data_IF_034519489708
#
_entry.id   IF_034519489708
#
_cell.length_a   1.000
_cell.length_b   1.000
_cell.length_c   1.000
_cell.angle_alpha   90.00
_cell.angle_beta   90.00
_cell.angle_gamma   90.00
#
_symmetry.space_group_name_H-M   'P 1'
#
loop_
_entity.id
_entity.type
_entity.pdbx_description
1 polymer ?
#
# COMPACT_ATOMS: atom_id res chain seq x y z
N UNK A 1 -20.99 3.73 11.58
CA UNK A 1 -20.05 3.07 10.47
C UNK A 1 -19.42 3.82 9.28
N UNK A 2 -18.74 3.60 7.98
CA UNK A 2 -18.26 4.85 6.95
C UNK A 2 -18.90 4.18 5.71
N UNK A 3 -19.07 5.15 4.67
CA UNK A 3 -19.58 4.89 3.52
C UNK A 3 -19.01 5.81 2.30
N UNK A 4 -18.46 6.42 2.77
CA UNK A 4 -17.31 7.06 1.84
C UNK A 4 -15.60 6.81 1.66
N UNK A 5 -15.44 7.03 3.07
CA UNK A 5 -13.62 6.84 3.38
C UNK A 5 -13.36 5.95 2.69
N UNK A 6 -12.27 5.90 1.85
CA UNK A 6 -10.81 4.84 1.57
C UNK A 6 -10.04 4.02 2.96
N UNK A 7 -9.99 3.18 2.73
CA UNK A 7 -9.22 2.02 4.39
C UNK A 7 -8.24 1.11 3.73
N UNK A 8 -7.05 1.67 4.50
CA UNK A 8 -5.73 1.38 3.72
C UNK A 8 -5.01 0.79 5.26
N UNK A 9 -4.03 0.06 4.24
CA UNK A 9 -2.88 -0.12 5.30
C UNK A 9 -1.32 0.37 4.89
N UNK A 10 -0.82 1.38 5.67
CA UNK A 10 0.23 2.28 5.76
C UNK A 10 1.61 1.70 6.82
N UNK A 11 1.76 0.56 6.74
CA UNK A 11 1.81 -0.87 5.35
C UNK A 11 1.76 -1.54 6.14
N UNK A 12 1.19 -3.11 5.29
CA UNK A 12 1.26 -4.58 5.75
C UNK A 12 2.85 -5.25 5.17
N UNK A 13 3.24 -5.41 6.14
CA UNK A 13 4.81 -6.35 6.15
C UNK A 13 4.44 -7.45 5.95
N UNK A 14 3.99 -7.94 4.18
CA UNK A 14 3.58 -9.22 3.80
C UNK A 14 4.63 -10.21 4.26
N UNK A 15 5.72 -10.03 3.09
CA UNK A 15 7.54 -10.44 3.66
C UNK A 15 7.16 -11.36 5.19
N UNK A 16 6.53 -10.98 6.20
CA UNK A 16 6.65 -11.96 7.65
C UNK A 16 5.04 -12.38 7.79
N UNK A 17 4.48 -11.95 6.87
CA UNK A 17 2.98 -13.01 6.74
C UNK A 17 2.67 -14.23 6.37
N UNK A 18 1.99 -14.95 6.65
CA UNK A 18 1.22 -16.01 5.99
C UNK A 18 0.43 -15.48 4.76
N UNK A 19 0.86 -15.70 3.30
CA UNK A 19 0.12 -15.43 2.36
C UNK A 19 -1.10 -15.83 1.88
N UNK A 20 -1.38 -17.16 2.04
CA UNK A 20 -2.74 -17.27 2.38
C UNK A 20 -3.78 -16.49 3.23
N UNK A 21 -3.55 -16.52 4.27
CA UNK A 21 -4.70 -15.83 5.57
C UNK A 21 -4.54 -14.35 5.11
N UNK A 22 -3.23 -13.99 4.48
CA UNK A 22 -3.58 -12.38 4.30
C UNK A 22 -4.30 -11.55 2.77
N UNK A 23 -4.30 -13.13 2.10
CA UNK A 23 -5.13 -13.18 1.07
C UNK A 23 -6.46 -12.79 1.39
N UNK A 24 -7.10 -13.97 1.99
CA UNK A 24 -8.85 -14.16 2.81
C UNK A 24 -8.86 -12.75 3.14
N UNK A 25 -7.68 -12.44 4.33
CA UNK A 25 -8.16 -11.41 5.30
C UNK A 25 -8.03 -9.92 4.04
N UNK A 26 -7.60 -9.40 3.22
CA UNK A 26 -7.81 -8.42 2.45
C UNK A 26 -8.92 -8.63 1.55
N UNK A 27 -9.15 -9.64 1.21
CA UNK A 27 -10.79 -10.06 0.56
C UNK A 27 -12.01 -9.88 1.56
N UNK A 28 -11.56 -10.07 2.42
CA UNK A 28 -12.87 -9.83 3.62
C UNK A 28 -13.07 -8.89 3.94
N UNK A 29 -12.09 -7.65 4.13
CA UNK A 29 -12.28 -6.04 4.11
C UNK A 29 -12.30 -5.39 3.07
N UNK A 30 -12.17 -5.93 1.96
CA UNK A 30 -12.50 -5.19 0.90
C UNK A 30 -14.48 -5.61 0.59
N UNK A 31 -14.50 -6.31 0.82
CA UNK A 31 -15.81 -6.90 1.09
C UNK A 31 -16.42 -6.02 1.68
N UNK A 32 -16.41 -6.45 3.23
CA UNK A 32 -17.03 -5.68 4.42
C UNK A 32 -16.90 -3.98 4.22
N UNK A 33 -15.80 -3.35 3.28
CA UNK A 33 -15.50 -2.10 3.23
C UNK A 33 -16.40 -1.76 1.98
N UNK A 34 -16.96 -2.26 1.19
CA UNK A 34 -18.19 -2.18 0.22
C UNK A 34 -16.86 -1.62 -1.06
N UNK A 35 -15.77 -2.47 -1.20
CA UNK A 35 -14.67 -2.51 -2.59
C UNK A 35 -13.93 -0.81 -1.89
N UNK A 36 -13.79 -0.27 -0.77
CA UNK A 36 -12.68 0.97 -0.60
C UNK A 36 -11.37 0.40 0.11
N UNK A 37 -11.33 -0.75 -0.10
CA UNK A 37 -10.19 -0.86 0.25
C UNK A 37 -9.07 -1.51 0.03
N UNK A 38 -7.56 -0.19 0.21
CA UNK A 38 -6.19 -0.53 -0.47
C UNK A 38 -5.15 -1.28 0.45
N UNK A 39 -4.98 -2.14 -0.56
CA UNK A 39 -3.36 -3.08 0.18
C UNK A 39 -2.55 -2.30 0.12
N UNK A 40 -1.80 -1.62 0.92
CA UNK A 40 -0.42 -1.01 1.15
C UNK A 40 0.27 -2.10 2.13
N UNK A 41 1.45 -2.31 1.10
CA UNK A 41 2.48 -3.22 1.84
C UNK A 41 3.71 -2.76 1.45
N UNK A 42 4.27 -3.32 2.43
CA UNK A 42 6.06 -2.46 2.32
C UNK A 42 6.98 -3.69 2.88
N UNK A 43 8.21 -3.24 2.20
CA UNK A 43 9.43 -4.39 2.93
C UNK A 43 10.13 -4.75 4.22
N UNK A 44 9.53 -3.58 5.02
CA UNK A 44 10.66 -3.45 6.63
C UNK A 44 11.79 -3.03 6.33
N UNK A 45 11.72 -2.22 7.81
CA UNK A 45 13.29 -1.42 7.90
C UNK A 45 13.72 -2.62 9.12
N UNK A 46 12.74 -2.58 10.18
CA UNK A 46 13.31 -3.41 11.19
C UNK A 46 14.18 -4.89 11.13
N UNK A 47 15.47 -5.08 11.12
CA UNK A 47 16.25 -6.50 11.15
C UNK A 47 15.55 -7.72 11.97
N UNK A 48 15.52 -6.97 13.33
CA UNK A 48 15.41 -8.05 14.68
C UNK A 48 13.70 -8.41 13.83
N UNK A 49 12.74 -7.56 13.03
CA UNK A 49 11.48 -8.22 13.10
C UNK A 49 11.62 -9.09 12.40
N UNK A 50 12.32 -9.18 11.04
CA UNK A 50 12.70 -10.36 10.17
C UNK A 50 13.51 -11.09 10.86
N UNK A 51 14.39 -11.29 11.94
CA UNK A 51 15.19 -12.08 12.22
C UNK A 51 13.82 -13.05 12.86
N UNK A 52 13.42 -12.26 13.87
CA UNK A 52 11.88 -13.10 14.55
C UNK A 52 11.08 -14.10 14.10
N UNK A 53 10.80 -13.46 12.47
CA UNK A 53 10.52 -14.76 11.98
C UNK A 53 10.98 -16.00 11.13
N UNK A 54 12.32 -16.28 11.58
CA UNK A 54 13.25 -16.87 10.59
C UNK A 54 13.65 -16.14 9.15
N UNK A 55 13.15 -15.61 8.69
CA UNK A 55 13.39 -14.32 7.32
C UNK A 55 15.15 -13.85 7.83
N UNK A 56 16.12 -14.22 6.52
CA UNK A 56 16.72 -13.47 6.28
C UNK A 56 16.49 -11.57 5.70
N UNK A 57 17.02 -11.04 6.13
CA UNK A 57 16.63 -9.39 6.01
C UNK A 57 16.92 -9.24 4.81
N UNK A 58 18.09 -9.64 3.91
CA UNK A 58 18.57 -9.54 2.65
C UNK A 58 17.13 -10.28 1.63
N UNK A 59 16.95 -11.02 1.91
CA UNK A 59 15.76 -11.83 1.28
C UNK A 59 14.58 -11.25 1.03
N UNK A 60 14.23 -10.34 2.35
CA UNK A 60 12.70 -10.03 2.68
C UNK A 60 12.42 -9.23 1.34
N UNK A 61 13.00 -8.61 0.16
CA UNK A 61 11.78 -8.30 -1.04
C UNK A 61 11.84 -9.22 -1.85
N UNK A 62 12.85 -10.72 -2.35
CA UNK A 62 12.27 -11.49 -3.24
C UNK A 62 11.27 -12.36 -2.22
N UNK A 63 11.04 -12.37 -1.18
CA UNK A 63 10.11 -13.15 -0.49
C UNK A 63 8.89 -12.36 -0.39
N UNK A 64 8.79 -11.14 -0.37
CA UNK A 64 7.62 -10.13 -0.25
C UNK A 64 7.30 -10.26 -2.03
N UNK A 65 7.61 -10.41 -2.75
CA UNK A 65 7.35 -10.32 -4.01
C UNK A 65 6.35 -11.67 -4.44
N UNK A 66 7.38 -12.70 -4.26
CA UNK A 66 6.52 -14.18 -4.29
C UNK A 66 5.53 -14.38 -3.27
N UNK A 67 5.12 -14.01 -2.16
CA UNK A 67 4.29 -13.75 -0.88
C UNK A 67 3.09 -12.76 -1.88
N UNK A 68 3.52 -11.44 -2.88
CA UNK A 68 2.47 -11.02 -3.53
C UNK A 68 2.05 -11.57 -4.46
N UNK A 69 2.98 -12.13 -5.10
CA UNK A 69 2.21 -13.23 -6.59
C UNK A 69 1.11 -14.22 -5.74
N UNK A 70 1.49 -14.53 -5.19
CA UNK A 70 1.09 -15.88 -4.53
C UNK A 70 -1.23 -15.04 -4.00
N UNK A 71 -0.71 -14.20 -3.56
CA UNK A 71 -2.03 -13.32 -2.78
C UNK A 71 -2.63 -12.55 -3.86
N UNK A 72 -2.18 -12.58 -5.20
CA UNK A 72 -2.95 -12.45 -6.42
C UNK A 72 -3.59 -12.77 -7.39
N UNK A 73 -2.91 -14.14 -7.20
CA UNK A 73 -3.45 -15.62 -7.46
C UNK A 73 -4.33 -16.18 -6.82
N UNK A 74 -4.49 -16.28 -5.81
CA UNK A 74 -6.00 -16.21 -4.85
C UNK A 74 -6.88 -15.74 -4.84
N UNK A 75 -6.96 -14.20 -5.31
CA UNK A 75 -8.36 -13.23 -5.63
C UNK A 75 -9.11 -14.12 -6.61
N UNK A 76 -8.62 -14.42 -7.77
CA UNK A 76 -9.55 -14.51 -8.87
C UNK A 76 -10.35 -16.04 -8.62
N UNK A 77 -11.50 -15.86 -9.21
CA UNK A 77 -12.58 -16.92 -8.80
C UNK A 77 -12.26 -18.40 -9.05
N UNK A 78 -10.71 -18.41 -9.94
CA UNK A 78 -10.48 -19.94 -10.53
C UNK A 78 -9.84 -20.40 -9.38
N UNK A 79 -9.62 -21.88 -9.67
CA UNK A 79 -8.44 -22.90 -8.71
C UNK A 79 -7.40 -22.54 -9.13
N UNK A 80 -6.86 -21.98 -8.39
CA UNK A 80 -5.42 -21.73 -9.04
C UNK A 80 -4.39 -22.80 -8.54
N UNK A 81 -2.97 -23.16 -8.86
CA UNK A 81 -2.08 -23.84 -8.19
C UNK A 81 -0.87 -22.74 -8.48
N UNK A 82 0.30 -22.67 -7.62
CA UNK A 82 0.80 -21.84 -7.45
C UNK A 82 2.50 -22.65 -7.13
N UNK A 83 3.90 -22.23 -7.98
CA UNK A 83 4.88 -22.73 -7.93
C UNK A 83 5.84 -21.58 -7.94
N UNK A 84 6.35 -21.18 -6.85
CA UNK A 84 7.06 -20.28 -6.54
C UNK A 84 8.55 -20.84 -6.32
N UNK A 85 9.78 -19.84 -5.94
CA UNK A 85 10.99 -20.61 -5.95
C UNK A 85 11.06 -20.90 -4.21
N UNK A 86 9.66 -20.58 -3.25
CA UNK A 86 10.06 -21.31 -2.18
C UNK A 86 8.42 -21.31 -1.04
N UNK A 87 7.59 -21.03 -2.25
CA UNK A 87 6.08 -21.00 -1.43
C UNK A 87 5.26 -22.02 -2.91
N UNK A 88 5.21 -23.61 -2.27
CA UNK A 88 4.08 -24.43 -3.49
C UNK A 88 2.64 -24.28 -2.61
N UNK A 89 1.61 -24.07 -3.75
CA UNK A 89 0.33 -24.24 -3.64
C UNK A 89 0.02 -25.62 -4.32
N UNK A 90 -0.93 -26.10 -3.83
CA UNK A 90 -1.85 -27.48 -5.02
C UNK A 90 -2.89 -26.51 -5.06
N UNK A 91 -3.53 -27.41 -6.27
CA UNK A 91 -4.44 -26.37 -7.10
C UNK A 91 -5.50 -26.10 -5.64
N UNK A 92 -5.66 -25.01 -5.39
CA UNK A 92 -6.75 -24.87 -4.06
C UNK A 92 -7.37 -23.24 -4.47
N UNK A 93 -8.92 -23.04 -4.18
CA UNK A 93 -9.97 -21.94 -3.98
C UNK A 93 -10.36 -21.36 -2.89
N UNK A 94 -8.96 -20.87 -1.96
CA UNK A 94 -9.36 -19.88 -1.01
C UNK A 94 -10.48 -18.83 -1.10
N UNK A 95 -11.34 -19.25 0.15
CA UNK A 95 -12.07 -17.46 -0.05
C UNK A 95 -12.38 -16.98 0.90
N UNK A 96 -12.98 -15.46 1.00
CA UNK A 96 -14.19 -15.09 0.28
C UNK A 96 -13.08 -14.37 -1.07
N UNK A 97 -13.70 -13.98 -1.71
CA UNK A 97 -12.53 -13.22 -3.09
C UNK A 97 -13.10 -11.78 -2.78
N UNK A 98 -12.24 -10.77 -3.24
CA UNK A 98 -12.54 -9.06 -3.10
C UNK A 98 -13.49 -9.11 -3.97
N UNK A 99 -14.36 -8.21 -3.64
CA UNK A 99 -15.56 -7.36 -4.92
C UNK A 99 -14.79 -6.38 -5.60
N UNK A 100 -13.72 -5.66 -5.37
CA UNK A 100 -12.84 -4.77 -6.49
C UNK A 100 -12.08 -5.88 -7.46
N UNK A 101 -12.31 -5.46 -8.78
CA UNK A 101 -11.79 -6.30 -9.68
C UNK A 101 -10.33 -5.04 -10.36
N UNK A 102 -9.00 -5.56 -10.61
CA UNK A 102 -8.93 -7.56 -10.94
C UNK A 102 -8.36 -7.60 -9.62
N UNK A 103 -8.35 -6.95 -8.42
CA UNK A 103 -8.28 -7.08 -7.13
C UNK A 103 -8.47 -5.60 -6.49
N UNK A 104 -8.39 -5.52 -4.81
CA UNK A 104 -7.96 -4.50 -4.66
C UNK A 104 -6.54 -3.53 -4.47
N UNK A 105 -6.59 -2.03 -4.93
CA UNK A 105 -5.45 -1.86 -5.01
C UNK A 105 -4.16 -1.74 -4.40
N UNK A 106 -3.05 -2.19 -5.13
CA UNK A 106 -1.80 -2.41 -4.19
C UNK A 106 -1.31 -1.30 -4.24
N UNK A 107 -0.68 -0.76 -3.26
CA UNK A 107 0.38 0.69 -2.95
C UNK A 107 1.59 -0.22 -2.05
N UNK A 108 2.64 0.33 -2.67
CA UNK A 108 3.96 -0.08 -2.41
C UNK A 108 4.31 1.31 -1.62
N UNK A 109 4.74 1.04 -0.18
CA UNK A 109 5.56 1.16 0.96
C UNK A 109 7.06 1.35 0.24
N UNK A 110 7.67 2.09 0.09
CA UNK A 110 8.87 2.12 -0.34
C UNK A 110 10.16 3.74 -0.51
N UNK A 111 10.94 3.47 -0.06
CA UNK A 111 11.90 4.38 -0.35
C UNK A 111 12.39 4.68 -2.06
N UNK A 112 12.63 5.57 -2.87
CA UNK A 112 12.71 5.24 -4.24
C UNK A 112 14.25 5.02 -4.48
N UNK A 113 14.47 3.80 -5.25
CA UNK A 113 15.78 3.47 -5.70
C UNK A 113 15.79 2.61 -6.72
N UNK A 114 16.60 2.19 -7.97
CA UNK A 114 16.32 1.14 -8.45
C UNK A 114 15.55 -0.03 -8.29
N UNK A 115 15.74 -0.40 -7.64
CA UNK A 115 15.20 -2.06 -7.39
C UNK A 115 13.25 -1.54 -6.88
N UNK A 116 13.60 -0.61 -6.20
CA UNK A 116 11.94 -0.12 -5.57
C UNK A 116 11.46 0.41 -7.00
N UNK A 117 11.93 1.38 -7.88
CA UNK A 117 11.51 1.84 -8.91
C UNK A 117 10.78 0.10 -10.15
N UNK A 118 11.70 -0.64 -10.45
CA UNK A 118 11.34 -1.60 -11.16
C UNK A 118 9.79 -2.69 -10.37
N UNK A 119 10.19 -2.70 -9.09
CA UNK A 119 8.78 -3.34 -8.07
C UNK A 119 7.52 -2.52 -8.89
N UNK A 120 7.66 -1.17 -8.40
CA UNK A 120 6.61 -0.16 -8.56
C UNK A 120 6.07 -0.06 -10.00
N UNK A 121 6.88 -0.27 -11.05
CA UNK A 121 6.45 -0.04 -12.45
C UNK A 121 5.96 -1.81 -12.52
N UNK A 122 5.93 -2.57 -12.43
CA UNK A 122 5.77 -4.04 -12.25
C UNK A 122 4.79 -4.26 -11.68
N UNK A 123 4.13 -4.39 -10.21
CA UNK A 123 3.64 -4.53 -8.91
C UNK A 123 2.34 -3.97 -8.39
N UNK A 124 3.24 -2.40 -8.48
CA UNK A 124 1.63 -1.74 -7.89
C UNK A 124 0.77 -0.52 -8.20
N UNK A 125 -0.20 -0.45 -7.74
CA UNK A 125 -1.32 0.69 -8.47
C UNK A 125 -1.05 2.10 -8.08
N UNK A 126 -0.07 1.76 -7.01
CA UNK A 126 -0.24 3.47 -6.12
C UNK A 126 1.43 2.96 -5.11
N UNK A 127 2.08 4.08 -5.36
CA UNK A 127 3.34 4.30 -4.38
C UNK A 127 3.15 5.63 -2.81
N UNK A 128 4.07 4.54 -2.04
CA UNK A 128 3.46 5.38 -0.63
C UNK A 128 4.96 5.97 -0.88
N UNK A 129 6.03 7.09 -0.80
CA UNK A 129 7.11 7.41 -0.65
C UNK A 129 7.36 7.57 1.14
N UNK A 130 8.89 6.83 0.99
CA UNK A 130 9.34 6.82 2.18
C UNK A 130 10.35 7.84 2.17
N UNK A 131 9.59 9.51 2.72
CA UNK A 131 10.88 10.43 2.46
C UNK A 131 10.80 11.09 3.11
N UNK A 132 10.14 10.83 4.49
CA UNK A 132 10.10 11.59 6.11
C UNK A 132 8.78 12.69 5.63
N UNK A 133 7.98 12.23 5.01
CA UNK A 133 6.77 13.83 4.73
C UNK A 133 7.12 14.44 3.18
N UNK A 134 7.84 14.04 2.52
CA UNK A 134 8.34 14.53 1.38
C UNK A 134 8.45 13.60 -0.01
N UNK A 135 8.26 14.36 -1.51
CA UNK A 135 8.33 13.49 -2.46
C UNK A 135 8.20 14.56 -3.27
N UNK A 136 9.44 14.73 -4.96
CA UNK A 136 9.31 15.48 -5.88
C UNK A 136 8.79 14.71 -6.78
N UNK A 137 8.39 16.16 -7.72
CA UNK A 137 8.04 16.09 -9.23
C UNK A 137 8.72 15.13 -10.17
N UNK A 138 10.08 15.07 -9.70
CA UNK A 138 11.30 14.25 -10.56
C UNK A 138 10.95 12.88 -10.33
N UNK A 139 10.77 12.66 -8.89
CA UNK A 139 10.63 11.76 -8.35
C UNK A 139 9.30 10.37 -8.77
N UNK A 140 8.10 11.25 -9.07
CA UNK A 140 6.87 11.10 -9.08
C UNK A 140 6.98 10.64 -10.86
N UNK A 141 7.58 11.67 -11.43
CA UNK A 141 7.87 11.83 -13.05
C UNK A 141 8.54 10.19 -13.50
N UNK A 142 9.67 9.93 -12.68
CA UNK A 142 10.89 8.68 -12.54
C UNK A 142 9.74 7.48 -12.37
N UNK A 143 9.03 7.37 -11.55
CA UNK A 143 7.68 5.93 -11.24
C UNK A 143 6.86 6.19 -12.47
N UNK A 144 6.52 7.00 -12.91
CA UNK A 144 5.42 7.33 -13.99
C UNK A 144 5.79 6.72 -15.33
N UNK A 145 7.04 7.01 -15.46
CA UNK A 145 7.52 6.59 -16.65
C UNK A 145 8.43 5.25 -16.84
N UNK A 146 8.36 4.60 -15.17
CA UNK A 146 9.01 3.48 -15.24
C UNK A 146 7.47 2.38 -15.66
N UNK A 147 6.43 2.81 -15.28
CA UNK A 147 5.34 2.19 -15.61
C UNK A 147 4.99 2.29 -16.89
N UNK A 148 5.06 3.53 -17.58
CA UNK A 148 4.80 4.02 -18.78
C UNK A 148 5.42 2.85 -19.95
N UNK A 149 6.93 2.68 -19.36
CA UNK A 149 8.08 2.14 -20.37
C UNK A 149 7.43 0.42 -20.44
N UNK A 150 6.61 0.24 -19.16
CA UNK A 150 5.90 -1.21 -19.90
C UNK A 150 4.84 -1.41 -19.71
N UNK A 151 4.23 -0.64 -20.33
CA UNK A 151 2.54 -0.35 -20.84
C UNK A 151 1.80 -0.51 -19.58
N UNK A 152 2.17 0.17 -18.38
CA UNK A 152 0.98 0.27 -17.23
C UNK A 152 0.82 1.79 -17.04
N UNK A 153 -0.45 2.17 -17.08
CA UNK A 153 -1.45 3.19 -16.65
C UNK A 153 -0.26 3.64 -15.16
N UNK A 154 -0.52 4.98 -14.83
CA UNK A 154 -0.05 5.94 -14.01
C UNK A 154 -0.30 5.25 -12.66
N UNK A 155 0.59 5.20 -11.72
CA UNK A 155 0.41 4.95 -10.11
C UNK A 155 -0.22 5.95 -9.23
N UNK A 156 -1.49 5.74 -8.10
CA UNK A 156 -1.32 6.65 -7.42
C UNK A 156 -0.60 7.40 -6.32
N UNK A 157 -0.41 8.48 -5.87
CA UNK A 157 1.12 8.67 -4.99
C UNK A 157 -0.04 9.32 -3.93
N UNK A 158 0.41 8.56 -3.07
CA UNK A 158 -0.02 8.37 -0.99
C UNK A 158 0.93 8.99 -0.43
N UNK A 159 1.08 10.20 -0.36
CA UNK A 159 1.98 10.85 0.57
C UNK A 159 1.49 11.23 2.18
N UNK A 160 2.27 10.90 2.84
CA UNK A 160 1.62 11.20 4.41
C UNK A 160 2.27 12.28 5.05
N UNK A 161 1.38 13.41 5.75
CA UNK A 161 2.43 14.21 6.69
C UNK A 161 1.52 14.19 7.70
N UNK A 162 2.82 14.32 9.18
CA UNK A 162 2.26 15.04 10.30
C UNK A 162 1.41 15.98 10.51
N UNK A 163 0.45 16.23 11.20
CA UNK A 163 -0.35 17.45 11.76
C UNK A 163 0.21 18.75 11.33
N UNK A 164 1.28 18.82 11.81
CA UNK A 164 2.06 19.92 12.08
C UNK A 164 2.75 21.11 10.27
N UNK A 165 2.59 19.36 9.82
CA UNK A 165 3.19 19.67 8.14
C UNK A 165 2.00 19.66 6.93
N UNK A 166 0.64 20.40 7.83
CA UNK A 166 -0.12 20.14 7.03
C UNK A 166 -0.84 21.07 6.57
N UNK A 167 -0.27 22.56 6.48
CA UNK A 167 0.95 23.51 5.55
C UNK A 167 0.96 23.39 3.94
N UNK A 168 1.43 21.87 4.07
CA UNK A 168 2.27 21.57 2.83
C UNK A 168 1.16 20.88 1.81
N UNK A 169 -0.39 20.63 2.19
CA UNK A 169 -1.09 19.88 1.36
C UNK A 169 -1.05 20.36 -0.29
N UNK A 170 -0.91 21.65 -0.67
CA UNK A 170 -1.01 22.29 -1.88
C UNK A 170 0.06 22.00 -2.30
N UNK A 171 1.39 22.19 -1.71
CA UNK A 171 2.36 22.13 -2.40
C UNK A 171 2.62 20.35 -2.31
N UNK A 172 2.47 19.38 -1.64
CA UNK A 172 2.20 18.04 -2.14
C UNK A 172 1.54 17.90 -3.75
N UNK A 173 0.29 18.18 -3.78
CA UNK A 173 -0.97 18.27 -4.41
C UNK A 173 0.06 18.90 -5.76
N UNK A 174 0.34 20.15 -5.73
CA UNK A 174 1.46 20.80 -6.69
C UNK A 174 2.28 19.85 -7.47
N UNK A 175 2.88 19.01 -6.78
CA UNK A 175 4.00 18.22 -7.21
C UNK A 175 3.20 16.41 -7.49
N UNK A 176 2.30 16.67 -7.65
CA UNK A 176 1.61 15.52 -7.93
C UNK A 176 1.23 14.60 -7.47
N UNK A 177 0.78 14.49 -6.20
CA UNK A 177 0.14 13.82 -5.26
C UNK A 177 -1.43 13.84 -5.37
N UNK A 178 -2.15 12.23 -5.85
CA UNK A 178 -2.82 11.83 -5.43
C UNK A 178 -4.10 12.24 -4.18
N UNK A 179 -2.98 12.25 -3.46
CA UNK A 179 -3.51 11.67 -2.00
C UNK A 179 -2.49 12.33 -1.07
N UNK A 180 -2.88 13.12 0.09
CA UNK A 180 -2.22 13.37 1.35
C UNK A 180 -3.12 12.93 2.44
N UNK A 181 -2.31 12.02 3.30
CA UNK A 181 -2.75 11.42 5.30
C UNK A 181 -1.94 12.08 5.75
N UNK A 182 -2.84 12.55 6.31
CA UNK A 182 -2.06 13.74 7.74
C UNK A 182 -2.20 12.48 9.25
N UNK A 183 -1.22 12.21 9.47
CA UNK A 183 -1.34 11.64 11.02
C UNK A 183 -1.38 12.58 11.76
N UNK A 184 -2.09 12.30 13.33
CA UNK A 184 -1.94 12.85 13.95
C UNK A 184 -1.55 12.36 15.41
N UNK A 185 -1.37 13.02 16.03
CA UNK A 185 -0.55 12.71 17.60
C UNK A 185 -1.38 12.16 18.05
N UNK A 186 -0.78 11.17 19.25
CA UNK A 186 -1.39 10.14 20.14
C UNK A 186 -1.96 11.68 21.38
N UNK A 187 -2.77 11.84 21.37
CA UNK A 187 -3.68 12.95 22.12
C UNK A 187 -4.60 12.82 23.00
N UNK A 188 -5.25 13.47 23.63
CA UNK A 188 -6.67 13.48 24.11
C UNK A 188 -7.53 13.88 23.07
N UNK A 189 -8.71 12.61 22.80
CA UNK A 189 -9.36 12.99 21.68
C UNK A 189 -9.90 14.28 21.56
N UNK A 190 -10.27 15.02 22.23
CA UNK A 190 -10.72 16.96 22.37
C UNK A 190 -9.40 16.94 21.35
N UNK A 191 -8.11 17.05 21.65
CA UNK A 191 -6.71 17.77 21.07
C UNK A 191 -7.09 17.05 19.19
N UNK A 192 -7.12 16.23 19.22
CA UNK A 192 -7.26 15.53 17.98
C UNK A 192 -8.21 15.82 17.13
N UNK A 193 -9.39 15.90 17.96
CA UNK A 193 -10.64 16.51 16.93
C UNK A 193 -10.65 18.25 16.28
N UNK A 194 -9.85 18.86 17.00
CA UNK A 194 -9.47 20.40 16.81
C UNK A 194 -8.83 20.38 15.47
N UNK A 195 -7.55 19.22 15.85
CA UNK A 195 -7.06 19.40 14.33
C UNK A 195 -7.36 18.55 12.92
N UNK A 196 -8.17 17.56 13.18
CA UNK A 196 -9.23 16.98 12.36
C UNK A 196 -10.18 18.39 11.64
N UNK A 197 -10.78 19.22 12.34
CA UNK A 197 -11.67 20.62 11.98
C UNK A 197 -10.74 21.14 11.84
N UNK A 198 -9.27 21.83 11.97
CA UNK A 198 -8.77 22.56 11.29
C UNK A 198 -7.77 22.82 10.15
N UNK A 199 -7.71 21.09 9.77
CA UNK A 199 -7.83 20.32 8.77
C UNK A 199 -9.16 20.67 7.62
N UNK A 200 -9.88 19.97 8.32
CA UNK A 200 -10.98 19.94 7.20
C UNK A 200 -11.43 21.96 6.72
N UNK A 201 -11.47 22.61 7.54
CA UNK A 201 -11.76 23.96 7.19
C UNK A 201 -11.16 24.33 6.10
N UNK A 202 -9.77 23.90 5.82
CA UNK A 202 -8.51 24.36 5.14
C UNK A 202 -8.71 23.03 3.54
N UNK A 203 -9.16 22.53 3.69
CA UNK A 203 -8.74 21.34 2.37
C UNK A 203 -10.21 20.31 2.29
N UNK A 204 -11.12 20.32 2.78
CA UNK A 204 -12.47 19.43 2.44
C UNK A 204 -13.74 20.37 2.69
N UNK A 205 -13.79 20.25 1.33
CA UNK A 205 -15.00 21.50 1.08
C UNK A 205 -16.57 19.93 1.66
N UNK A 206 -17.11 20.69 2.94
CA UNK A 206 -18.25 20.09 3.79
C UNK A 206 -19.40 19.86 2.75
#
# INVERSE_FOLDING_TARGET
>A
TTSRILLGTGITLLGIRDPIWTAKATATLDRLSGGRFLFGIGYGWLRREYQSHGIPFDRRRAITREKLRLVKELWPTETTAFSGERIHLPPSRPGPKPLQRPHPPIHIGAALGPGTKTDLASLADGWIPLGMYRVTAAEIAEVQAAAAAIGRGPLEISVYLDHTAAHRIDEMAEVGCDRVVVCFPSAPRAEVLEYVEQIAEGWIDL
#
